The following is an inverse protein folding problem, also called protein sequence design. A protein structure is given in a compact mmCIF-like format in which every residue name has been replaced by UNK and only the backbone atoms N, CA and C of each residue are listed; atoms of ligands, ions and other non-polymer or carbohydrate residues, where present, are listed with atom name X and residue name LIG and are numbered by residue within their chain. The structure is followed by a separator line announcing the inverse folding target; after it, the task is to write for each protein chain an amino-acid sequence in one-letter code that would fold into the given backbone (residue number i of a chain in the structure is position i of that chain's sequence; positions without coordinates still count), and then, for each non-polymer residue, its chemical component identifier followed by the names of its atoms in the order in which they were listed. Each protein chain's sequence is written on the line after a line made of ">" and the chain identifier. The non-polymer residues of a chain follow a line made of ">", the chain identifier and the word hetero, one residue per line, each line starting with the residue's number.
data_IF_381391239535
#
_entry.id   IF_381391239535
#
_cell.length_a   1.000
_cell.length_b   1.000
_cell.length_c   1.000
_cell.angle_alpha   90.00
_cell.angle_beta   90.00
_cell.angle_gamma   90.00
#
_symmetry.space_group_name_H-M   'P 1'
#
loop_
_entity.id
_entity.type
_entity.pdbx_description
1 polymer ?
#
# COMPACT_ATOMS: atom_id res chain seq x y z
N UNK A 1 -33.44 -24.05 56.23
CA UNK A 1 -31.79 -23.92 56.32
C UNK A 1 -31.14 -24.84 55.43
N UNK A 2 -31.54 -25.84 54.93
CA UNK A 2 -31.13 -26.88 53.93
C UNK A 2 -31.13 -25.85 52.24
N UNK A 3 -31.72 -25.18 52.01
CA UNK A 3 -31.76 -24.60 50.73
C UNK A 3 -30.84 -23.42 50.17
N UNK A 4 -30.40 -22.59 51.71
CA UNK A 4 -29.28 -21.68 51.29
C UNK A 4 -28.06 -22.44 51.23
N UNK A 5 -27.61 -23.58 51.52
CA UNK A 5 -26.91 -24.29 51.53
C UNK A 5 -26.72 -24.53 49.69
N UNK A 6 -27.61 -25.23 49.18
CA UNK A 6 -27.51 -25.83 47.78
C UNK A 6 -27.60 -24.34 46.93
N UNK A 7 -28.17 -23.09 47.11
CA UNK A 7 -27.94 -22.12 46.61
C UNK A 7 -26.35 -21.60 46.82
N UNK A 8 -25.70 -22.04 48.04
CA UNK A 8 -24.30 -21.49 47.60
C UNK A 8 -23.35 -22.21 47.00
N UNK A 9 -23.71 -23.43 47.12
CA UNK A 9 -22.97 -24.69 46.25
C UNK A 9 -23.01 -24.50 44.90
N UNK A 10 -24.56 -23.87 44.45
CA UNK A 10 -24.56 -24.00 43.21
C UNK A 10 -23.82 -22.62 42.29
N UNK A 11 -23.96 -21.40 43.27
CA UNK A 11 -23.05 -20.19 42.93
C UNK A 11 -21.44 -20.35 42.75
N UNK A 12 -20.71 -21.51 43.69
CA UNK A 12 -19.78 -21.70 43.43
C UNK A 12 -19.05 -22.76 42.46
N UNK A 13 -19.81 -23.76 42.11
CA UNK A 13 -19.84 -24.61 40.98
C UNK A 13 -19.56 -23.28 39.54
N UNK A 14 -20.68 -22.52 39.73
CA UNK A 14 -20.87 -21.70 38.06
C UNK A 14 -18.84 -20.57 38.72
N UNK A 15 -19.00 -20.23 39.30
CA UNK A 15 -17.46 -19.71 39.44
C UNK A 15 -16.24 -20.45 39.13
N UNK A 16 -16.15 -21.71 38.90
CA UNK A 16 -15.01 -22.55 38.40
C UNK A 16 -14.75 -22.74 36.93
N UNK A 17 -16.22 -22.84 36.27
CA UNK A 17 -16.40 -23.25 34.82
C UNK A 17 -15.63 -22.25 34.04
N UNK A 18 -15.02 -21.33 33.97
CA UNK A 18 -14.73 -20.50 33.18
C UNK A 18 -13.19 -20.18 33.62
N UNK A 19 -12.28 -21.26 32.81
CA UNK A 19 -11.38 -21.29 32.56
C UNK A 19 -11.23 -21.85 31.11
N UNK A 20 -11.23 -21.12 30.10
CA UNK A 20 -11.02 -21.14 28.98
C UNK A 20 -11.07 -20.20 28.01
N UNK A 21 -9.65 -19.45 28.11
CA UNK A 21 -8.84 -18.27 27.23
C UNK A 21 -8.03 -17.93 27.51
N UNK A 22 -6.64 -18.26 27.87
CA UNK A 22 -5.57 -17.52 27.51
C UNK A 22 -3.93 -17.65 27.17
N UNK A 23 -4.64 -18.73 26.22
CA UNK A 23 -3.11 -19.10 25.24
C UNK A 23 -3.02 -17.74 23.81
N UNK A 24 -4.45 -17.41 23.37
CA UNK A 24 -4.38 -16.13 22.81
C UNK A 24 -3.98 -14.98 22.78
N UNK A 25 -3.89 -14.82 24.48
CA UNK A 25 -2.90 -13.48 24.57
C UNK A 25 -1.63 -13.47 24.82
N UNK A 26 -0.78 -14.55 25.20
CA UNK A 26 0.40 -14.82 25.17
C UNK A 26 0.54 -15.01 23.58
N UNK A 27 -0.28 -15.37 22.78
CA UNK A 27 0.39 -15.15 20.86
C UNK A 27 0.70 -13.48 20.74
N UNK A 28 0.26 -12.61 21.21
CA UNK A 28 0.42 -11.25 20.85
C UNK A 28 1.73 -10.69 21.42
N UNK A 29 2.67 -10.97 22.12
CA UNK A 29 3.87 -10.83 22.68
C UNK A 29 5.15 -11.89 21.57
N UNK A 30 4.65 -12.56 20.31
CA UNK A 30 5.52 -13.21 19.67
C UNK A 30 6.55 -12.55 19.39
N UNK A 31 7.94 -12.63 19.89
CA UNK A 31 9.03 -11.77 19.68
C UNK A 31 9.34 -11.32 18.17
N UNK A 32 8.67 -9.99 17.43
CA UNK A 32 8.96 -9.62 16.05
C UNK A 32 10.36 -10.07 15.99
N UNK A 33 10.57 -11.45 15.59
CA UNK A 33 12.06 -11.85 14.97
C UNK A 33 12.43 -10.57 14.54
N UNK A 34 13.66 -9.76 15.19
CA UNK A 34 14.73 -9.28 14.14
C UNK A 34 15.10 -9.81 13.21
N UNK A 35 15.09 -9.33 12.00
CA UNK A 35 15.51 -10.29 10.80
C UNK A 35 16.92 -10.09 10.69
N UNK A 36 17.36 -11.81 10.93
CA UNK A 36 18.88 -11.63 10.85
C UNK A 36 19.34 -10.95 9.74
N UNK A 37 20.61 -10.55 9.66
CA UNK A 37 21.41 -9.66 8.40
C UNK A 37 21.23 -10.77 7.17
N UNK A 38 20.31 -10.27 5.93
CA UNK A 38 20.73 -11.39 5.03
C UNK A 38 22.40 -11.35 4.57
N UNK A 39 22.93 -10.18 5.03
CA UNK A 39 24.67 -10.26 4.22
C UNK A 39 25.38 -11.39 5.32
N UNK A 40 25.01 -11.31 6.48
CA UNK A 40 25.97 -12.32 7.07
C UNK A 40 25.35 -13.92 7.62
N UNK A 41 26.40 -14.91 7.73
CA UNK A 41 25.83 -16.08 8.15
C UNK A 41 26.33 -16.22 9.06
N UNK A 42 26.55 -16.21 10.75
CA UNK A 42 27.22 -16.85 11.62
C UNK A 42 28.65 -15.83 11.21
N UNK A 43 28.59 -14.54 11.31
CA UNK A 43 29.50 -13.80 11.53
C UNK A 43 29.99 -13.63 10.40
N UNK A 44 29.80 -14.55 9.06
CA UNK A 44 30.67 -14.56 8.15
C UNK A 44 30.34 -13.81 7.30
N UNK A 45 31.04 -13.11 6.01
CA UNK A 45 29.93 -11.81 4.94
C UNK A 45 29.68 -13.11 4.01
N UNK A 46 28.57 -12.60 3.45
CA UNK A 46 27.88 -13.45 2.62
C UNK A 46 27.24 -12.19 1.39
N UNK A 47 27.16 -12.46 -0.15
CA UNK A 47 26.34 -11.93 -0.73
C UNK A 47 25.02 -11.84 -1.02
N UNK A 48 24.50 -10.34 -0.48
CA UNK A 48 23.25 -9.98 0.07
C UNK A 48 22.91 -9.03 -1.49
N UNK A 49 21.68 -9.36 -1.79
CA UNK A 49 21.09 -8.52 -2.96
C UNK A 49 19.55 -8.35 -2.16
N UNK A 50 19.21 -7.08 -2.50
CA UNK A 50 18.31 -6.18 -2.11
C UNK A 50 16.75 -6.79 -2.98
N UNK A 51 15.80 -6.72 -2.61
CA UNK A 51 14.58 -6.70 -2.99
C UNK A 51 14.28 -6.37 -4.48
N UNK A 52 13.57 -6.92 -5.70
CA UNK A 52 13.38 -6.66 -6.32
C UNK A 52 12.59 -5.76 -6.34
N UNK A 53 12.32 -4.38 -7.11
CA UNK A 53 11.57 -3.52 -6.68
C UNK A 53 11.80 -2.32 -8.40
N UNK A 54 10.56 -1.82 -8.15
CA UNK A 54 10.28 -0.62 -9.26
C UNK A 54 11.33 0.73 -8.31
N UNK A 55 11.85 1.10 -8.43
CA UNK A 55 12.84 2.25 -8.47
C UNK A 55 12.40 3.65 -8.58
N UNK A 56 11.66 3.63 -9.94
CA UNK A 56 10.75 4.54 -10.25
C UNK A 56 9.54 5.05 -9.04
N UNK A 57 9.26 3.81 -8.76
CA UNK A 57 7.41 4.20 -8.07
C UNK A 57 7.53 5.24 -7.20
N UNK A 58 6.73 5.98 -7.45
CA UNK A 58 6.05 7.20 -6.17
C UNK A 58 7.62 8.43 -6.71
N UNK A 59 8.38 8.41 -7.07
CA UNK A 59 9.85 9.31 -7.03
C UNK A 59 8.92 10.30 -8.19
N UNK A 60 9.37 11.43 -7.86
CA UNK A 60 9.18 13.10 -8.50
C UNK A 60 10.43 12.88 -9.78
N UNK A 61 10.16 13.34 -10.64
CA UNK A 61 10.62 13.31 -11.97
C UNK A 61 10.37 14.87 -12.50
N UNK A 62 11.72 15.21 -12.94
CA UNK A 62 11.85 16.75 -13.61
C UNK A 62 11.77 15.97 -15.05
N UNK A 63 11.00 16.95 -15.47
CA UNK A 63 10.46 17.03 -17.10
C UNK A 63 10.76 18.59 -17.17
N UNK A 64 11.44 18.48 -18.63
CA UNK A 64 12.14 19.37 -19.66
C UNK A 64 11.12 20.40 -20.12
N UNK A 65 9.80 19.77 -20.48
CA UNK A 65 8.51 20.50 -21.08
C UNK A 65 7.61 19.29 -20.64
N UNK A 66 6.38 19.94 -20.10
CA UNK A 66 5.47 19.84 -19.61
C UNK A 66 4.00 20.62 -20.02
N UNK A 67 3.09 19.90 -21.18
CA UNK A 67 1.63 20.94 -21.81
C UNK A 67 1.23 21.60 -20.50
N UNK A 68 0.07 22.69 -20.98
CA UNK A 68 -0.49 23.54 -19.92
C UNK A 68 -0.07 24.05 -18.90
N UNK A 69 1.43 24.12 -18.91
CA UNK A 69 2.38 24.66 -18.01
C UNK A 69 2.39 26.63 -17.95
N UNK A 70 2.38 27.18 -19.24
CA UNK A 70 2.16 28.11 -19.27
C UNK A 70 1.28 28.51 -20.05
N UNK A 71 0.27 28.10 -20.64
CA UNK A 71 -1.17 28.10 -21.22
C UNK A 71 -1.69 26.88 -21.99
N UNK A 72 -3.12 27.18 -21.53
CA UNK A 72 -3.57 25.72 -22.75
C UNK A 72 -3.20 25.61 -23.64
N UNK A 73 -2.87 24.02 -23.87
CA UNK A 73 -2.18 23.54 -25.63
C UNK A 73 -3.14 22.79 -26.00
N UNK A 74 -3.31 22.89 -27.35
CA UNK A 74 -4.09 21.49 -28.26
C UNK A 74 -3.11 20.71 -28.43
N UNK A 75 -3.34 18.85 -28.21
CA UNK A 75 -2.71 18.06 -28.72
C UNK A 75 -3.66 17.07 -29.97
N UNK A 76 -3.05 16.56 -30.19
CA UNK A 76 -4.04 15.75 -31.30
C UNK A 76 -2.95 14.10 -30.77
N UNK A 77 -4.19 13.52 -30.67
CA UNK A 77 -3.81 11.91 -31.37
C UNK A 77 -3.66 11.40 -32.47
N UNK A 78 -2.53 10.57 -33.09
CA UNK A 78 -2.69 10.07 -34.24
C UNK A 78 -2.78 9.38 -34.30
N UNK A 79 -3.79 8.63 -35.25
CA UNK A 79 -4.77 7.32 -35.48
C UNK A 79 -4.30 7.24 -36.59
N UNK A 80 -4.37 5.90 -37.02
CA UNK A 80 -4.09 4.87 -38.24
C UNK A 80 -4.60 5.28 -39.43
N UNK A 81 -6.00 5.92 -39.94
CA UNK A 81 -6.82 6.56 -40.46
C UNK A 81 -7.32 8.01 -39.97
N UNK A 82 -7.07 8.89 -40.63
CA UNK A 82 -7.30 10.30 -40.87
C UNK A 82 -7.36 11.29 -39.79
N UNK A 83 -6.50 11.04 -38.77
CA UNK A 83 -5.98 11.73 -37.67
C UNK A 83 -6.95 11.18 -36.45
N UNK A 84 -6.36 11.37 -35.42
CA UNK A 84 -7.26 10.95 -34.37
C UNK A 84 -7.80 12.08 -33.34
N UNK A 85 -8.31 12.02 -32.26
CA UNK A 85 -8.85 13.23 -31.65
C UNK A 85 -8.03 14.20 -31.14
N UNK A 86 -8.71 15.58 -31.39
CA UNK A 86 -7.75 16.91 -30.81
C UNK A 86 -8.00 16.97 -29.22
N UNK A 87 -7.43 16.96 -28.24
CA UNK A 87 -7.56 17.65 -26.79
C UNK A 87 -6.88 18.97 -26.61
N UNK A 88 -7.19 19.18 -25.59
CA UNK A 88 -6.61 20.47 -24.85
C UNK A 88 -6.16 20.14 -23.33
N UNK A 89 -5.05 20.26 -23.24
CA UNK A 89 -3.77 20.08 -22.06
C UNK A 89 -3.80 21.73 -21.25
N UNK A 90 -4.27 21.54 -19.98
CA UNK A 90 -4.38 22.52 -19.31
C UNK A 90 -4.59 22.29 -17.65
N UNK A 91 -3.14 22.23 -17.17
CA UNK A 91 -2.42 22.81 -15.76
C UNK A 91 -3.04 22.52 -14.56
N UNK A 92 -4.18 23.88 -15.09
CA UNK A 92 -5.35 24.29 -14.02
C UNK A 92 -6.01 22.99 -13.83
N UNK A 93 -6.63 22.02 -14.63
CA UNK A 93 -7.73 21.00 -14.85
C UNK A 93 -7.08 20.05 -14.61
N UNK A 94 -7.68 19.59 -13.31
CA UNK A 94 -7.01 17.66 -12.93
C UNK A 94 -7.45 16.82 -13.83
N UNK A 95 -8.62 16.85 -14.64
CA UNK A 95 -8.89 16.26 -15.70
C UNK A 95 -8.05 16.42 -17.31
N UNK A 96 -7.29 17.42 -17.37
CA UNK A 96 -6.81 17.83 -18.26
C UNK A 96 -4.86 18.24 -18.38
N UNK A 97 -4.91 17.86 -17.15
CA UNK A 97 -3.91 17.81 -17.05
C UNK A 97 -2.39 16.78 -16.85
N UNK A 98 -1.20 16.69 -17.65
CA UNK A 98 -0.76 15.61 -17.57
C UNK A 98 0.45 15.49 -16.83
N UNK A 99 0.81 16.00 -15.24
CA UNK A 99 2.10 16.41 -15.05
C UNK A 99 3.11 14.99 -14.92
N UNK A 100 4.59 15.49 -14.43
CA UNK A 100 5.42 14.92 -14.75
C UNK A 100 5.31 13.33 -13.88
N UNK A 101 4.90 13.39 -12.89
CA UNK A 101 4.31 12.40 -11.45
C UNK A 101 3.34 11.44 -12.34
N UNK A 102 2.79 11.69 -13.17
CA UNK A 102 1.61 10.39 -14.08
C UNK A 102 3.09 9.40 -14.71
N UNK A 103 4.13 9.70 -14.76
CA UNK A 103 4.99 8.24 -15.09
C UNK A 103 5.48 7.54 -13.93
N UNK A 104 4.94 7.92 -12.65
CA UNK A 104 5.82 7.35 -11.85
C UNK A 104 4.70 6.72 -9.96
N UNK A 105 3.24 7.10 -10.63
CA UNK A 105 2.45 6.93 -9.78
C UNK A 105 1.55 5.35 -10.00
N UNK A 106 0.34 5.70 -9.40
CA UNK A 106 0.22 3.72 -9.47
C UNK A 106 -0.38 3.66 -11.00
N UNK A 107 -0.12 2.70 -11.96
CA UNK A 107 -0.51 2.38 -13.23
C UNK A 107 -1.37 1.46 -13.27
N UNK A 108 -3.08 1.75 -13.55
CA UNK A 108 -4.31 1.24 -13.45
C UNK A 108 -4.79 1.48 -14.64
N UNK A 109 -4.46 0.12 -15.79
CA UNK A 109 -4.53 -0.31 -16.73
C UNK A 109 -5.84 0.39 -17.28
N UNK A 110 -7.08 0.18 -16.45
CA UNK A 110 -8.56 0.67 -16.70
C UNK A 110 -8.38 2.24 -16.68
N UNK A 111 -7.51 2.90 -15.93
CA UNK A 111 -7.77 4.29 -15.90
C UNK A 111 -6.07 4.73 -15.91
N UNK A 112 -5.46 4.60 -17.13
CA UNK A 112 -4.25 5.44 -17.23
C UNK A 112 -4.23 6.58 -17.04
N UNK A 113 -3.31 7.23 -16.62
CA UNK A 113 -2.19 8.43 -16.52
C UNK A 113 -1.29 8.26 -17.17
N UNK A 114 -1.13 9.39 -18.05
CA UNK A 114 0.49 9.94 -18.89
C UNK A 114 0.20 10.79 -18.69
N UNK A 115 1.70 11.92 -18.84
CA UNK A 115 2.57 12.14 -18.63
C UNK A 115 3.01 13.17 -20.03
N UNK A 116 2.63 14.37 -20.44
CA UNK A 116 2.68 14.96 -22.01
C UNK A 116 3.17 16.02 -21.60
#
# INVERSE_FOLDING_TARGET
>A
MALFSWFLIAMLGLTLGAQGGSDSYLKMFAPQQNPTDPCYDEDRPKRCIPDFVNAAFGKAVEASSTCGTSAPSKYCDVSDSNGGPCHVCDETQPKRRHPASYLTDLNNPNNITCWR
#
